data_IF_802947297672
#
_entry.id   IF_802947297672
#
_cell.length_a   1.000
_cell.length_b   1.000
_cell.length_c   1.000
_cell.angle_alpha   90.00
_cell.angle_beta   90.00
_cell.angle_gamma   90.00
#
_symmetry.space_group_name_H-M   'P 1'
#
loop_
_entity.id
_entity.type
_entity.pdbx_description
1 polymer ?
#
# COMPACT_ATOMS: atom_id res chain seq x y z
N UNK A 1 29.10 -15.79 -6.61
CA UNK A 1 28.32 -14.35 -6.67
C UNK A 1 28.46 -14.07 -8.03
N UNK A 2 26.77 -13.74 -8.27
CA UNK A 2 26.86 -13.32 -9.85
C UNK A 2 26.32 -11.98 -9.61
N UNK A 3 26.10 -10.88 -11.07
CA UNK A 3 26.04 -9.90 -11.14
C UNK A 3 25.38 -9.54 -12.03
N UNK A 4 24.37 -8.43 -11.60
CA UNK A 4 23.55 -7.71 -12.26
C UNK A 4 23.48 -7.55 -13.46
N UNK A 5 23.11 -7.86 -15.18
CA UNK A 5 23.69 -7.70 -16.46
C UNK A 5 22.64 -6.62 -16.99
N UNK A 6 21.58 -7.06 -16.94
CA UNK A 6 20.58 -6.24 -17.79
C UNK A 6 19.35 -5.83 -16.50
N UNK A 7 18.59 -4.30 -16.78
CA UNK A 7 17.83 -4.15 -15.82
C UNK A 7 16.41 -3.62 -16.96
N UNK A 8 15.32 -4.41 -17.01
CA UNK A 8 14.44 -4.03 -17.93
C UNK A 8 13.28 -3.31 -17.27
N UNK A 9 13.06 -2.53 -18.03
CA UNK A 9 11.61 -1.62 -17.49
C UNK A 9 10.42 -1.40 -18.13
N UNK A 10 9.52 -1.55 -17.71
CA UNK A 10 7.89 -1.82 -18.52
C UNK A 10 7.08 -0.82 -17.85
N UNK A 11 6.96 0.37 -18.23
CA UNK A 11 5.41 0.55 -17.70
C UNK A 11 4.23 -0.17 -18.04
N UNK A 12 3.33 -0.54 -17.37
CA UNK A 12 1.66 -0.97 -18.17
C UNK A 12 0.38 -0.21 -17.40
N UNK A 13 -0.51 0.52 -18.13
CA UNK A 13 -1.32 1.11 -17.57
C UNK A 13 -2.40 0.51 -17.39
N UNK A 14 -3.17 0.10 -15.99
CA UNK A 14 -4.32 -0.36 -15.32
C UNK A 14 -5.59 0.61 -15.68
N UNK A 15 -6.70 -0.32 -15.95
CA UNK A 15 -7.92 0.53 -15.80
C UNK A 15 -8.83 -0.45 -14.34
N UNK A 16 -9.02 -0.02 -13.38
CA UNK A 16 -9.36 -0.16 -12.24
C UNK A 16 -10.80 -1.05 -12.47
N UNK A 17 -11.21 -2.36 -11.81
CA UNK A 17 -12.56 -2.70 -12.62
C UNK A 17 -13.57 -2.00 -11.89
N UNK A 18 -13.32 -1.15 -11.05
CA UNK A 18 -14.81 -0.46 -10.61
C UNK A 18 -14.40 0.71 -10.67
N UNK A 19 -15.41 1.81 -10.58
CA UNK A 19 -15.03 3.16 -10.51
C UNK A 19 -14.20 3.75 -8.97
N UNK A 20 -13.41 4.12 -8.86
CA UNK A 20 -13.43 4.58 -7.53
C UNK A 20 -13.19 5.60 -7.09
N UNK A 21 -13.94 6.35 -6.24
CA UNK A 21 -13.59 8.12 -6.00
C UNK A 21 -13.58 8.18 -4.76
N UNK A 22 -12.67 8.86 -4.32
CA UNK A 22 -12.20 9.90 -2.74
C UNK A 22 -12.56 11.06 -2.47
N UNK A 23 -12.36 11.96 -1.93
CA UNK A 23 -12.55 13.26 -1.17
C UNK A 23 -11.78 14.06 -1.93
N UNK A 24 -10.40 13.65 -2.74
CA UNK A 24 -9.93 14.36 -3.28
C UNK A 24 -9.48 14.14 -4.96
N UNK A 25 -9.50 13.01 -5.40
CA UNK A 25 -9.66 12.34 -6.67
C UNK A 25 -10.44 11.25 -7.12
N UNK A 26 -10.83 11.20 -8.40
CA UNK A 26 -11.06 9.91 -8.82
C UNK A 26 -9.97 9.00 -9.52
N UNK A 27 -9.80 7.67 -9.58
CA UNK A 27 -9.16 6.68 -10.28
C UNK A 27 -9.25 6.24 -11.92
N UNK A 28 -9.06 7.03 -12.38
CA UNK A 28 -9.17 6.51 -14.13
C UNK A 28 -8.39 5.36 -15.21
N UNK A 29 -6.97 5.51 -14.55
CA UNK A 29 -5.80 4.43 -14.60
C UNK A 29 -4.78 4.64 -13.42
N UNK A 30 -4.76 3.09 -13.28
CA UNK A 30 -3.38 2.89 -12.58
C UNK A 30 -2.31 2.66 -13.34
N UNK A 31 -1.20 3.62 -13.21
CA UNK A 31 0.24 3.24 -14.07
C UNK A 31 1.53 2.42 -13.12
N UNK A 32 1.71 1.53 -13.92
CA UNK A 32 2.21 0.05 -13.10
C UNK A 32 3.77 0.02 -13.67
N UNK A 33 4.75 0.61 -12.98
CA UNK A 33 6.08 0.57 -13.36
C UNK A 33 6.92 -0.46 -12.84
N UNK A 34 7.20 -1.58 -13.90
CA UNK A 34 7.62 -2.66 -13.85
C UNK A 34 9.15 -2.92 -14.32
N UNK A 35 10.06 -3.31 -13.26
CA UNK A 35 11.49 -4.06 -12.80
C UNK A 35 11.85 -5.04 -13.13
N UNK A 36 12.45 -5.33 -14.39
CA UNK A 36 13.25 -7.18 -13.81
C UNK A 36 14.61 -6.81 -14.31
N UNK A 37 15.05 -7.73 -13.19
CA UNK A 37 16.98 -7.63 -12.99
C UNK A 37 16.88 -8.87 -13.73
N UNK A 38 18.12 -9.50 -14.18
CA UNK A 38 18.42 -9.76 -15.14
C UNK A 38 20.21 -10.07 -14.52
N UNK A 39 20.37 -11.33 -14.13
CA UNK A 39 21.76 -11.51 -13.06
C UNK A 39 22.73 -12.75 -14.12
N UNK A 40 23.97 -12.48 -14.06
CA UNK A 40 25.08 -13.18 -15.41
C UNK A 40 24.57 -14.73 -15.26
N UNK A 41 23.96 -15.40 -13.98
CA UNK A 41 23.55 -16.54 -13.96
C UNK A 41 22.77 -17.15 -14.39
N UNK A 42 22.20 -16.12 -15.31
CA UNK A 42 20.49 -16.71 -15.52
C UNK A 42 19.64 -16.89 -14.49
N UNK A 43 19.58 -15.95 -13.35
CA UNK A 43 18.95 -15.72 -12.03
C UNK A 43 17.88 -14.18 -12.49
N UNK A 44 16.67 -13.94 -11.67
CA UNK A 44 16.46 -13.02 -12.42
C UNK A 44 15.22 -12.71 -11.12
N UNK A 45 14.86 -11.31 -10.96
CA UNK A 45 13.91 -10.92 -9.74
C UNK A 45 12.92 -9.49 -10.52
N UNK A 46 11.64 -9.73 -10.21
CA UNK A 46 10.89 -9.19 -10.71
C UNK A 46 9.63 -8.37 -9.49
N UNK A 47 10.02 -6.51 -10.08
CA UNK A 47 9.16 -5.68 -8.78
C UNK A 47 8.58 -5.15 -10.08
N UNK A 48 7.64 -3.98 -9.13
CA UNK A 48 6.78 -3.11 -9.76
C UNK A 48 6.35 -1.98 -8.46
N UNK A 49 6.17 -0.95 -8.80
CA UNK A 49 5.47 0.29 -7.92
C UNK A 49 4.00 0.87 -8.71
N UNK A 50 3.56 1.91 -8.38
CA UNK A 50 2.60 2.25 -9.37
C UNK A 50 2.04 4.00 -8.83
N UNK A 51 1.42 4.83 -9.54
CA UNK A 51 1.39 5.78 -9.59
C UNK A 51 -0.39 5.67 -10.01
N UNK A 52 -1.19 6.81 -9.70
CA UNK A 52 -2.39 7.03 -10.00
C UNK A 52 -2.89 7.66 -10.99
N UNK A 53 -2.80 7.59 -12.26
CA UNK A 53 -3.19 8.80 -13.37
C UNK A 53 -1.89 9.97 -13.43
N UNK A 54 -1.24 9.67 -13.21
CA UNK A 54 -0.23 10.58 -12.73
C UNK A 54 1.31 10.43 -12.27
N UNK A 55 2.37 10.81 -13.30
CA UNK A 55 3.76 10.56 -12.75
C UNK A 55 4.56 9.51 -12.72
N UNK A 56 4.14 8.65 -13.67
CA UNK A 56 4.45 6.82 -13.83
C UNK A 56 5.60 8.00 -14.71
N UNK A 57 5.44 7.97 -15.99
CA UNK A 57 6.73 8.65 -16.44
C UNK A 57 7.63 9.01 -15.82
N UNK A 58 7.48 10.11 -15.06
CA UNK A 58 8.36 10.49 -14.62
C UNK A 58 9.48 9.86 -13.26
N UNK A 59 8.65 9.08 -12.86
CA UNK A 59 9.34 7.06 -12.53
C UNK A 59 10.17 6.58 -13.18
N UNK A 60 9.59 6.18 -14.74
CA UNK A 60 10.01 5.71 -15.62
C UNK A 60 11.59 6.24 -15.89
N UNK A 61 11.52 7.61 -16.07
CA UNK A 61 12.72 8.66 -16.52
C UNK A 61 13.62 8.12 -15.31
N UNK A 62 13.33 8.47 -14.24
CA UNK A 62 14.04 8.31 -13.04
C UNK A 62 14.94 6.93 -12.89
N UNK A 63 13.77 5.97 -13.32
CA UNK A 63 14.76 4.33 -13.07
C UNK A 63 15.67 4.31 -14.05
N UNK A 64 15.53 4.79 -15.52
CA UNK A 64 16.29 4.52 -16.81
C UNK A 64 17.21 5.53 -16.50
N UNK A 65 17.42 6.73 -16.25
CA UNK A 65 18.42 7.52 -16.65
C UNK A 65 19.38 7.63 -15.53
N UNK A 66 19.44 7.27 -14.15
CA UNK A 66 19.57 7.35 -12.86
C UNK A 66 19.86 6.54 -12.14
N UNK A 67 18.71 5.39 -11.64
CA UNK A 67 18.63 4.04 -10.95
C UNK A 67 19.08 3.18 -11.84
N UNK A 68 18.08 2.68 -12.40
CA UNK A 68 19.19 1.61 -12.98
C UNK A 68 20.37 1.41 -13.76
N UNK A 69 21.31 2.49 -14.46
CA UNK A 69 22.74 2.40 -14.68
C UNK A 69 23.31 1.92 -13.21
N UNK A 70 23.06 2.19 -12.37
CA UNK A 70 23.66 2.35 -10.86
C UNK A 70 24.02 0.50 -10.35
N UNK A 71 22.73 -0.35 -10.90
CA UNK A 71 22.91 -1.68 -10.78
C UNK A 71 23.78 -2.51 -11.59
N UNK A 72 24.02 -1.98 -12.72
CA UNK A 72 24.64 -2.96 -13.79
C UNK A 72 26.18 -3.14 -13.11
N UNK A 73 26.53 -4.73 -13.34
CA UNK A 73 28.11 -5.03 -12.64
C UNK A 73 27.79 -5.07 -10.95
N UNK A 74 26.98 -5.06 -10.24
CA UNK A 74 26.55 -4.80 -8.85
C UNK A 74 26.41 -6.48 -8.51
N UNK A 75 26.63 -6.80 -7.43
CA UNK A 75 25.64 -8.69 -7.10
C UNK A 75 24.75 -8.04 -6.16
N UNK A 76 23.59 -8.71 -6.36
CA UNK A 76 21.98 -8.15 -6.44
C UNK A 76 21.72 -8.75 -4.74
N UNK A 77 23.06 -9.43 -3.88
CA UNK A 77 22.60 -9.86 -2.58
C UNK A 77 22.57 -8.77 -1.80
N UNK A 78 23.73 -7.66 -1.53
CA UNK A 78 23.30 -6.93 -0.31
C UNK A 78 22.60 -5.36 -0.89
N UNK A 79 20.62 -5.80 -0.33
CA UNK A 79 19.98 -5.22 -0.73
C UNK A 79 20.12 -3.95 0.18
N UNK A 80 19.80 -4.03 1.30
CA UNK A 80 20.29 -2.86 2.05
C UNK A 80 21.37 -1.56 1.41
N UNK A 81 22.12 -2.18 1.30
CA UNK A 81 23.41 -1.60 0.84
C UNK A 81 22.71 -0.55 -0.72
N UNK A 82 22.35 -1.39 -1.60
CA UNK A 82 22.04 -1.12 -2.65
C UNK A 82 21.16 0.10 -2.54
N UNK A 83 19.90 -0.29 -1.56
CA UNK A 83 18.87 0.67 -1.46
C UNK A 83 19.55 1.68 -0.99
N UNK A 84 20.05 1.86 0.28
CA UNK A 84 20.84 3.05 0.93
C UNK A 84 21.41 3.55 -0.17
N UNK A 85 22.65 3.24 -0.89
CA UNK A 85 23.44 4.21 -2.15
C UNK A 85 22.57 4.44 -2.83
N UNK A 86 21.35 3.69 -3.45
CA UNK A 86 20.55 4.22 -4.61
C UNK A 86 19.89 5.67 -3.81
N UNK A 87 19.12 5.69 -2.53
CA UNK A 87 18.50 6.98 -1.73
C UNK A 87 19.44 7.79 -1.88
N UNK A 88 20.67 7.85 -1.39
CA UNK A 88 22.12 8.86 -1.14
C UNK A 88 21.91 9.63 -2.98
N UNK A 89 22.39 8.53 -3.55
CA UNK A 89 22.38 9.17 -5.38
C UNK A 89 21.15 10.17 -5.48
N UNK A 90 20.43 10.11 -4.75
CA UNK A 90 19.18 10.67 -5.28
C UNK A 90 18.49 12.12 -4.10
N UNK A 91 19.63 12.00 -3.04
CA UNK A 91 19.46 13.14 -1.57
C UNK A 91 19.01 14.29 -2.43
N UNK A 92 19.22 14.99 -3.21
CA UNK A 92 18.52 16.25 -4.12
C UNK A 92 17.25 16.67 -4.37
N UNK A 93 16.37 15.07 -4.54
CA UNK A 93 15.24 14.84 -5.01
C UNK A 93 15.18 13.47 -4.26
N UNK A 94 15.39 13.16 -2.81
CA UNK A 94 15.10 11.92 -1.98
C UNK A 94 13.74 12.17 -1.60
N UNK A 95 13.09 13.34 -1.11
CA UNK A 95 11.62 13.67 -0.41
C UNK A 95 10.79 13.41 -0.88
N UNK A 96 9.81 12.86 -2.04
CA UNK A 96 8.56 12.81 -2.87
C UNK A 96 8.54 11.50 -3.29
N UNK A 97 7.32 11.19 -3.78
CA UNK A 97 6.82 9.96 -3.95
C UNK A 97 7.37 9.44 -5.53
N UNK A 98 8.17 10.25 -6.15
CA UNK A 98 8.54 10.22 -7.61
C UNK A 98 9.34 8.76 -7.23
N UNK A 99 10.56 9.80 -6.21
CA UNK A 99 12.05 8.73 -5.93
C UNK A 99 11.57 7.54 -5.31
N UNK A 100 10.67 8.00 -4.22
CA UNK A 100 10.34 6.48 -3.68
C UNK A 100 9.75 5.47 -3.93
N UNK A 101 8.52 5.92 -5.12
CA UNK A 101 8.49 4.86 -6.10
C UNK A 101 8.86 4.30 -7.25
N UNK A 102 10.26 4.71 -7.48
CA UNK A 102 11.16 4.35 -7.83
C UNK A 102 12.18 3.34 -7.62
N UNK A 103 12.44 3.77 -5.84
CA UNK A 103 13.40 2.94 -5.50
C UNK A 103 12.57 1.95 -4.79
N UNK A 104 11.44 1.45 -4.73
CA UNK A 104 10.41 0.41 -4.20
C UNK A 104 10.46 -0.51 -5.82
N UNK A 105 10.22 -0.15 -6.76
CA UNK A 105 10.23 -1.15 -7.62
C UNK A 105 11.40 -1.52 -8.09
N UNK A 106 12.95 -1.13 -7.64
CA UNK A 106 13.87 -1.92 -7.82
C UNK A 106 13.98 -2.70 -6.84
N UNK A 107 13.49 -2.21 -5.45
CA UNK A 107 13.94 -2.85 -4.02
C UNK A 107 13.04 -4.22 -4.10
N UNK A 108 11.37 -4.16 -4.51
CA UNK A 108 10.75 -4.63 -4.72
C UNK A 108 11.48 -6.29 -5.54
N UNK A 109 12.00 -5.74 -6.25
CA UNK A 109 12.83 -6.75 -7.91
C UNK A 109 14.16 -7.40 -7.09
N UNK A 110 14.82 -6.71 -5.90
CA UNK A 110 16.27 -7.45 -5.63
C UNK A 110 15.39 -8.05 -4.28
N UNK A 111 14.31 -8.08 -3.58
CA UNK A 111 13.50 -8.91 -2.93
C UNK A 111 13.04 -10.29 -3.63
N UNK A 112 12.92 -9.86 -4.53
CA UNK A 112 11.79 -10.99 -6.03
C UNK A 112 13.61 -11.82 -6.28
N UNK A 113 14.12 -11.50 -6.18
CA UNK A 113 15.28 -12.52 -7.02
C UNK A 113 16.40 -13.24 -5.63
N UNK A 114 16.33 -12.35 -4.67
CA UNK A 114 16.41 -12.88 -3.07
C UNK A 114 15.88 -13.83 -3.31
N UNK A 115 14.39 -13.90 -2.64
CA UNK A 115 13.49 -15.49 -2.25
C UNK A 115 13.55 -16.30 -3.20
N UNK A 116 13.52 -16.06 -4.86
CA UNK A 116 13.60 -17.22 -5.67
C UNK A 116 15.11 -17.74 -5.28
N UNK A 117 16.32 -17.32 -5.64
CA UNK A 117 17.35 -17.72 -5.29
C UNK A 117 17.58 -18.64 -4.28
N UNK A 118 16.84 -18.28 -2.87
CA UNK A 118 17.12 -18.91 -1.85
C UNK A 118 15.92 -19.84 -1.43
N UNK A 119 14.37 -20.19 -2.76
CA UNK A 119 14.02 -20.88 -2.88
C UNK A 119 12.84 -20.72 -1.59
N UNK A 120 12.88 -19.50 -1.10
CA UNK A 120 11.43 -19.07 -0.19
C UNK A 120 10.59 -17.88 -0.68
N UNK A 121 9.41 -17.96 0.30
CA UNK A 121 8.53 -17.37 -0.62
C UNK A 121 8.42 -15.89 0.50
N UNK A 122 8.48 -14.70 0.21
CA UNK A 122 9.14 -13.50 0.89
C UNK A 122 8.28 -13.51 1.97
N UNK A 123 7.06 -13.92 2.49
CA UNK A 123 6.33 -13.38 3.91
C UNK A 123 7.45 -15.21 5.00
N UNK A 124 7.84 -15.84 4.68
CA UNK A 124 9.13 -16.58 5.59
C UNK A 124 10.38 -15.93 5.34
N UNK A 125 10.40 -15.50 4.17
CA UNK A 125 12.50 -14.24 4.15
C UNK A 125 12.20 -13.59 5.12
N UNK A 126 11.19 -12.59 5.20
CA UNK A 126 10.83 -11.41 5.95
C UNK A 126 10.58 -11.35 7.45
N UNK A 127 10.34 -12.93 7.96
CA UNK A 127 9.94 -13.04 9.32
C UNK A 127 9.38 -13.95 9.68
N UNK A 128 8.55 -14.10 8.90
CA UNK A 128 7.05 -15.37 9.13
C UNK A 128 6.63 -15.50 10.78
N UNK A 129 5.58 -14.25 10.54
CA UNK A 129 5.17 -14.31 12.07
C UNK A 129 3.25 -14.39 12.03
N UNK A 130 3.07 -14.96 10.71
CA UNK A 130 1.31 -15.40 10.49
C UNK A 130 1.17 -16.24 8.96
N UNK A 131 0.32 -17.13 9.36
CA UNK A 131 0.12 -17.52 8.21
C UNK A 131 -1.14 -17.47 7.28
N UNK A 132 -1.91 -16.17 8.11
CA UNK A 132 -3.52 -15.66 7.81
C UNK A 132 -3.43 -14.29 8.15
N UNK A 133 -3.80 -13.44 7.78
CA UNK A 133 -4.26 -11.67 8.11
C UNK A 133 -5.91 -11.46 7.96
N UNK A 134 -6.73 -11.22 8.44
CA UNK A 134 -7.68 -10.98 8.51
C UNK A 134 -8.44 -9.58 7.55
N UNK A 135 -9.24 -9.80 6.94
CA UNK A 135 -9.04 -8.69 5.27
C UNK A 135 -10.22 -7.97 5.72
N UNK A 136 -10.18 -6.81 4.86
CA UNK A 136 -11.58 -5.66 4.99
C UNK A 136 -11.55 -5.16 3.45
N UNK A 137 -12.59 -5.12 2.88
CA UNK A 137 -12.99 -4.42 1.55
C UNK A 137 -12.75 -2.92 1.32
N UNK A 138 -12.14 -2.20 1.08
CA UNK A 138 -12.59 -1.10 0.09
C UNK A 138 -13.49 -0.81 -1.23
N UNK A 139 -13.53 -1.80 -1.90
CA UNK A 139 -14.03 -2.02 -3.11
C UNK A 139 -15.56 -1.10 -3.50
N UNK A 140 -16.56 -1.37 -2.22
CA UNK A 140 -17.84 -1.06 -1.69
C UNK A 140 -17.96 0.50 -1.30
N UNK A 141 -17.00 0.68 -0.40
CA UNK A 141 -17.19 2.17 0.24
C UNK A 141 -16.33 3.38 -0.19
N UNK A 142 -16.90 3.51 -2.14
CA UNK A 142 -16.63 4.45 -2.51
C UNK A 142 -17.16 6.15 -2.25
N UNK A 143 -16.75 7.21 -2.24
CA UNK A 143 -17.70 8.48 -2.15
C UNK A 143 -18.70 8.63 -3.09
N UNK A 144 -18.55 8.53 -4.29
CA UNK A 144 -19.58 8.14 -5.60
C UNK A 144 -20.48 7.87 -4.96
N UNK A 145 -20.26 6.35 -4.29
CA UNK A 145 -21.53 6.02 -3.74
C UNK A 145 -23.19 6.39 -3.46
N UNK A 146 -24.46 6.07 -4.09
CA UNK A 146 -25.70 6.18 -2.89
C UNK A 146 -25.50 5.73 -2.00
N UNK A 147 -26.31 6.11 -0.97
CA UNK A 147 -26.23 5.41 0.28
C UNK A 147 -26.98 3.82 0.38
N UNK A 148 -27.67 3.55 -0.55
CA UNK A 148 -28.48 2.52 -1.16
C UNK A 148 -27.24 1.76 -1.81
N UNK A 149 -26.48 2.17 -2.29
CA UNK A 149 -25.59 0.87 -2.94
C UNK A 149 -24.40 1.09 -2.21
N UNK A 150 -24.13 1.79 -1.00
CA UNK A 150 -22.91 1.75 -0.14
C UNK A 150 -23.32 0.73 0.38
N UNK A 151 -24.69 0.37 0.83
CA UNK A 151 -25.27 -0.97 2.12
C UNK A 151 -24.99 -1.48 1.42
N UNK A 152 -25.43 -1.95 0.15
CA UNK A 152 -25.71 -3.74 -0.96
C UNK A 152 -24.20 -3.50 -0.81
N UNK A 153 -23.20 -2.94 -1.08
CA UNK A 153 -21.81 -3.11 -1.43
C UNK A 153 -21.37 -3.64 -0.16
N UNK A 154 -21.48 -3.20 0.90
CA UNK A 154 -20.84 -3.44 2.31
C UNK A 154 -21.60 -5.09 2.44
N UNK A 155 -22.94 -5.19 2.09
CA UNK A 155 -23.61 -6.43 2.45
C UNK A 155 -22.94 -7.61 1.40
N UNK A 156 -23.15 -7.19 0.37
CA UNK A 156 -22.19 -7.97 -0.39
C UNK A 156 -20.94 -8.80 -0.11
N UNK A 157 -19.88 -7.57 0.88
CA UNK A 157 -18.19 -7.88 1.08
C UNK A 157 -18.81 -8.45 2.11
N UNK A 158 -19.61 -8.67 3.54
CA UNK A 158 -19.82 -9.34 4.21
C UNK A 158 -20.48 -10.87 3.74
N UNK A 159 -21.24 -10.93 2.84
CA UNK A 159 -21.70 -11.97 2.80
C UNK A 159 -20.54 -12.99 1.47
N UNK A 160 -19.80 -11.89 0.86
CA UNK A 160 -18.43 -12.63 0.52
C UNK A 160 -17.31 -13.10 1.43
N UNK A 161 -17.45 -12.58 2.57
CA UNK A 161 -17.04 -13.54 3.93
C UNK A 161 -15.60 -12.69 4.37
N UNK A 162 -15.87 -11.55 3.63
CA UNK A 162 -14.74 -10.51 4.45
C UNK A 162 -15.11 -10.06 5.88
N UNK A 163 -14.35 -9.75 6.48
CA UNK A 163 -14.33 -9.18 8.13
C UNK A 163 -14.96 -7.88 8.46
N UNK A 164 -14.58 -7.10 7.20
CA UNK A 164 -14.91 -5.37 7.49
C UNK A 164 -14.76 -4.55 6.14
N UNK A 165 -15.15 -3.40 5.90
CA UNK A 165 -14.78 -2.76 5.37
C UNK A 165 -14.86 -1.30 5.31
N UNK A 166 -14.09 -0.24 4.66
CA UNK A 166 -13.32 0.05 4.85
C UNK A 166 -14.52 1.82 3.31
N UNK A 167 -14.94 2.64 4.48
CA UNK A 167 -16.10 3.63 3.57
C UNK A 167 -15.50 5.30 3.54
N UNK A 168 -15.16 5.69 2.28
CA UNK A 168 -14.87 7.00 2.28
C UNK A 168 -15.58 8.14 2.65
N UNK A 169 -15.69 9.07 3.59
CA UNK A 169 -15.96 9.72 3.64
C UNK A 169 -15.35 11.23 3.41
N UNK A 170 -16.21 12.48 3.81
CA UNK A 170 -15.38 13.68 3.39
C UNK A 170 -16.70 14.20 2.36
N UNK A 171 -17.96 13.87 2.62
CA UNK A 171 -18.82 14.93 1.93
C UNK A 171 -19.11 16.31 2.40
N UNK A 172 -19.21 17.39 1.68
CA UNK A 172 -19.41 18.96 2.15
C UNK A 172 -20.14 18.94 3.13
N UNK A 173 -21.48 18.47 3.53
CA UNK A 173 -22.18 18.43 4.56
C UNK A 173 -21.99 17.17 5.35
N UNK A 174 -21.80 17.57 7.05
CA UNK A 174 -21.31 16.27 8.21
C UNK A 174 -23.07 15.41 7.69
N UNK A 175 -23.62 16.13 8.14
CA UNK A 175 -24.65 15.33 8.20
C UNK A 175 -24.86 14.18 7.09
N UNK A 176 -23.98 14.45 5.73
CA UNK A 176 -24.34 13.56 4.71
C UNK A 176 -23.54 12.51 5.02
N UNK A 177 -22.34 12.07 5.75
CA UNK A 177 -21.45 11.32 6.00
C UNK A 177 -22.20 10.15 7.28
N UNK A 178 -22.57 11.35 8.00
CA UNK A 178 -23.40 10.99 9.04
C UNK A 178 -24.72 9.43 8.91
N UNK A 179 -25.25 10.17 7.81
CA UNK A 179 -26.75 9.20 7.19
C UNK A 179 -26.02 7.82 6.62
N UNK A 180 -25.04 8.17 5.56
CA UNK A 180 -24.25 7.62 5.23
C UNK A 180 -23.69 6.16 6.10
N UNK A 181 -23.07 6.71 7.18
CA UNK A 181 -22.33 5.93 8.35
C UNK A 181 -23.24 4.99 9.18
N UNK A 182 -24.23 5.88 9.55
CA UNK A 182 -25.01 4.97 10.16
C UNK A 182 -26.20 3.89 9.38
N UNK A 183 -26.53 4.43 8.38
CA UNK A 183 -27.10 2.84 7.39
C UNK A 183 -26.44 1.91 7.36
N UNK A 184 -24.81 2.06 6.95
CA UNK A 184 -24.29 0.94 6.85
C UNK A 184 -23.93 0.29 8.22
N UNK A 185 -24.10 0.89 9.14
CA UNK A 185 -23.70 0.47 10.87
C UNK A 185 -25.07 -0.87 10.69
N UNK A 186 -26.21 0.00 10.42
CA UNK A 186 -27.35 -0.91 10.92
C UNK A 186 -27.81 -1.78 10.06
N UNK A 187 -26.89 -1.72 8.80
CA UNK A 187 -27.29 -2.75 8.00
C UNK A 187 -26.09 -4.59 8.23
N UNK A 188 -25.03 -3.43 8.03
CA UNK A 188 -24.01 -4.78 8.41
C UNK A 188 -23.86 -5.17 10.12
N UNK A 189 -24.40 -4.63 10.95
CA UNK A 189 -24.57 -5.30 12.64
C UNK A 189 -23.13 -4.83 13.22
N UNK A 190 -23.45 -4.98 14.79
CA UNK A 190 -22.34 -4.56 15.44
C UNK A 190 -20.86 -5.32 15.52
N UNK A 191 -20.82 -6.12 14.87
CA UNK A 191 -19.90 -6.94 15.35
C UNK A 191 -19.00 -7.02 13.49
N UNK A 192 -19.36 -6.17 12.43
CA UNK A 192 -18.78 -6.49 11.11
C UNK A 192 -18.00 -4.99 11.12
N UNK A 193 -16.37 -4.75 11.33
CA UNK A 193 -15.14 -3.92 11.28
C UNK A 193 -15.51 -2.87 10.20
N UNK A 194 -15.91 -1.80 10.60
CA UNK A 194 -15.93 -0.62 9.69
C UNK A 194 -15.08 0.61 10.05
N UNK A 195 -14.50 0.53 8.96
CA UNK A 195 -12.99 1.47 8.92
C UNK A 195 -13.73 3.25 8.01
N UNK A 196 -13.27 4.26 8.39
CA UNK A 196 -13.59 5.44 7.95
C UNK A 196 -11.85 5.69 6.73
N UNK A 197 -12.42 6.69 6.11
CA UNK A 197 -11.44 7.42 5.31
C UNK A 197 -11.46 8.73 4.47
N UNK A 198 -10.83 9.81 5.43
CA UNK A 198 -11.00 11.37 4.58
C UNK A 198 -10.20 11.63 3.48
N UNK A 199 -9.17 11.40 2.98
CA UNK A 199 -8.40 11.32 2.15
C UNK A 199 -7.41 12.69 2.49
N UNK A 200 -7.28 13.03 3.72
CA UNK A 200 -6.86 14.40 4.19
C UNK A 200 -7.37 15.52 3.29
N UNK A 201 -8.97 15.55 3.41
CA UNK A 201 -9.94 16.71 2.99
C UNK A 201 -10.43 17.46 3.90
N UNK A 202 -9.81 17.05 5.49
CA UNK A 202 -10.52 18.02 6.72
C UNK A 202 -9.08 18.87 7.06
N UNK A 203 -9.55 19.96 7.52
CA UNK A 203 -9.05 21.09 8.47
C UNK A 203 -9.05 20.42 10.47
N UNK A 204 -7.89 20.75 10.62
CA UNK A 204 -7.98 20.28 12.01
C UNK A 204 -9.42 19.99 13.42
N UNK A 205 -9.75 21.20 12.79
CA UNK A 205 -11.26 21.84 13.32
C UNK A 205 -12.33 20.95 12.99
N UNK A 206 -12.20 21.05 11.83
CA UNK A 206 -13.25 20.14 11.17
C UNK A 206 -13.12 18.35 11.53
N UNK A 207 -11.68 17.99 11.00
CA UNK A 207 -11.81 16.60 11.19
C UNK A 207 -12.06 16.77 13.50
N UNK A 208 -11.83 17.69 14.36
CA UNK A 208 -12.20 16.97 15.23
C UNK A 208 -13.56 17.25 15.65
N UNK A 209 -14.43 17.82 15.30
CA UNK A 209 -15.66 17.75 15.14
C UNK A 209 -16.62 16.87 14.56
N UNK A 210 -16.11 16.36 13.27
CA UNK A 210 -16.80 14.85 12.60
C UNK A 210 -16.53 13.88 13.65
N UNK A 211 -15.18 13.88 13.92
CA UNK A 211 -14.91 12.53 14.93
C UNK A 211 -15.36 12.87 16.46
N UNK A 212 -15.69 13.71 16.96
CA UNK A 212 -17.01 13.66 17.79
C UNK A 212 -18.21 13.22 17.59
N UNK A 213 -18.70 13.00 15.82
CA UNK A 213 -20.28 12.64 15.83
C UNK A 213 -19.80 11.25 15.40
N UNK A 214 -18.70 10.89 14.58
CA UNK A 214 -18.54 9.39 14.29
C UNK A 214 -18.32 8.42 15.39
N UNK A 215 -17.77 9.11 16.36
CA UNK A 215 -17.32 8.02 17.75
C UNK A 215 -18.18 7.21 18.47
N UNK A 216 -19.79 7.34 18.03
CA UNK A 216 -20.91 6.57 18.32
C UNK A 216 -20.95 5.09 17.51
N UNK A 217 -20.02 5.07 16.49
CA UNK A 217 -20.04 4.02 15.21
C UNK A 217 -19.77 2.70 15.77
N UNK A 218 -19.05 2.71 16.51
CA UNK A 218 -17.91 1.37 16.84
C UNK A 218 -16.99 1.41 15.51
N UNK A 219 -16.21 2.14 15.04
CA UNK A 219 -15.38 2.63 13.87
C UNK A 219 -13.98 2.30 14.17
N UNK A 220 -13.25 1.10 13.89
CA UNK A 220 -11.71 0.34 13.68
C UNK A 220 -10.71 1.79 13.75
N UNK A 221 -11.09 2.57 12.49
CA UNK A 221 -10.04 4.09 12.52
C UNK A 221 -10.91 4.63 11.56
N UNK A 222 -10.37 6.41 11.90
CA UNK A 222 -10.66 6.64 11.22
C UNK A 222 -9.23 7.62 10.13
N UNK A 223 -9.17 7.34 8.82
CA UNK A 223 -8.21 7.43 8.16
C UNK A 223 -7.62 8.47 7.15
N UNK A 224 -6.40 9.05 7.34
CA UNK A 224 -6.33 10.87 6.69
C UNK A 224 -7.12 11.56 6.81
N UNK A 225 -7.46 11.97 8.29
CA UNK A 225 -8.29 13.19 8.41
C UNK A 225 -8.10 14.52 7.78
N UNK A 226 -7.12 14.73 8.06
CA UNK A 226 -5.77 15.93 7.69
C UNK A 226 -4.59 15.30 6.67
N UNK A 227 -4.39 16.38 6.42
CA UNK A 227 -3.03 16.48 5.75
C UNK A 227 -1.77 15.65 6.17
N UNK A 228 -1.21 15.10 5.23
CA UNK A 228 0.05 14.11 5.91
C UNK A 228 0.41 14.66 6.56
N UNK A 229 1.53 16.30 6.37
CA UNK A 229 2.26 17.07 6.62
C UNK A 229 1.77 17.65 7.72
N UNK A 230 0.69 17.75 8.29
CA UNK A 230 0.12 18.56 9.52
C UNK A 230 0.05 17.51 10.61
N UNK A 231 1.39 17.36 11.21
CA UNK A 231 2.08 15.98 11.99
C UNK A 231 1.35 16.99 13.67
N UNK A 232 1.14 18.60 13.30
CA UNK A 232 0.62 18.87 15.28
C UNK A 232 -0.58 18.93 15.14
N UNK A 233 -1.67 18.96 13.76
CA UNK A 233 -2.88 18.90 14.00
C UNK A 233 -3.25 17.59 14.14
N UNK A 234 -2.26 16.46 13.87
CA UNK A 234 -2.81 15.02 13.81
C UNK A 234 -2.98 15.14 15.18
N UNK A 235 -2.06 15.39 16.06
CA UNK A 235 -1.30 15.06 17.33
C UNK A 235 -2.44 15.78 18.26
N UNK A 236 -3.20 17.24 17.99
CA UNK A 236 -4.43 17.41 18.29
C UNK A 236 -5.72 16.94 18.41
N UNK A 237 -5.90 16.67 17.24
CA UNK A 237 -6.78 15.25 16.96
C UNK A 237 -6.94 14.08 17.84
N UNK A 238 -5.58 14.12 17.82
CA UNK A 238 -5.29 11.94 18.36
C UNK A 238 -5.79 12.45 20.38
N UNK A 239 -5.49 13.50 20.07
CA UNK A 239 -5.87 13.90 22.15
C UNK A 239 -7.21 14.54 22.07
N UNK A 240 -7.93 14.44 20.66
CA UNK A 240 -9.43 14.94 21.00
C UNK A 240 -10.74 13.72 21.11
N UNK A 241 -10.10 12.44 20.73
CA UNK A 241 -10.89 11.56 20.55
C UNK A 241 -10.45 10.30 20.56
N UNK A 242 -11.69 9.31 21.21
CA UNK A 242 -11.48 7.87 21.21
C UNK A 242 -11.20 6.75 19.86
N UNK A 243 -11.51 7.72 18.71
CA UNK A 243 -11.19 6.92 17.65
C UNK A 243 -9.78 7.04 17.34
N UNK A 244 -9.71 5.61 16.54
CA UNK A 244 -7.99 5.70 16.33
C UNK A 244 -7.70 5.56 15.50
N UNK A 245 -6.83 6.51 15.07
CA UNK A 245 -6.41 7.43 14.00
C UNK A 245 -5.06 6.95 12.96
N UNK A 246 -5.33 6.48 12.04
CA UNK A 246 -4.95 5.77 10.83
C UNK A 246 -4.22 6.55 9.88
N UNK A 247 -3.02 6.53 9.70
CA UNK A 247 -1.59 6.78 8.53
C UNK A 247 -0.80 6.65 7.95
N UNK A 248 -0.41 6.65 6.87
CA UNK A 248 0.79 6.18 6.29
C UNK A 248 1.14 6.48 4.94
N UNK A 249 -0.17 6.34 4.24
CA UNK A 249 -0.11 6.00 2.12
C UNK A 249 0.48 7.35 2.42
N UNK A 250 0.61 8.20 2.77
CA UNK A 250 1.20 9.92 2.29
C UNK A 250 2.42 9.91 3.15
N UNK A 251 2.81 8.83 3.76
CA UNK A 251 4.49 9.29 4.28
C UNK A 251 5.66 8.52 3.78
N UNK A 252 6.44 8.74 3.16
CA UNK A 252 7.85 8.92 2.35
C UNK A 252 8.96 8.27 2.28
N UNK A 253 9.20 8.45 3.85
CA UNK A 253 10.40 8.55 5.11
C UNK A 253 10.01 7.87 6.19
N UNK A 254 11.49 6.71 6.51
CA UNK A 254 11.24 6.33 7.66
C UNK A 254 10.94 7.66 9.24
N UNK A 255 12.20 8.52 8.79
CA UNK A 255 11.80 9.87 9.65
C UNK A 255 10.26 10.32 10.05
N UNK A 256 9.54 10.64 9.06
CA UNK A 256 8.28 10.76 9.12
C UNK A 256 7.33 10.20 10.24
N UNK A 257 7.54 8.72 9.84
CA UNK A 257 6.60 7.48 10.15
C UNK A 257 7.17 7.44 12.06
N UNK A 258 8.80 7.87 12.19
CA UNK A 258 9.22 8.19 13.22
C UNK A 258 8.48 8.85 14.71
N UNK A 259 8.11 10.58 13.60
CA UNK A 259 7.60 11.90 14.05
C UNK A 259 6.06 11.37 14.35
N UNK A 260 5.17 10.91 14.01
CA UNK A 260 4.18 10.15 14.34
C UNK A 260 3.80 9.54 15.21
N UNK A 261 4.96 8.52 15.12
CA UNK A 261 4.87 7.35 16.59
C UNK A 261 5.15 7.89 17.84
N UNK A 262 6.22 8.62 17.44
CA UNK A 262 7.25 9.37 18.31
C UNK A 262 6.44 10.33 19.48
N UNK A 263 5.29 11.30 18.75
CA UNK A 263 4.14 11.93 18.86
C UNK A 263 2.84 11.71 19.91
N UNK A 264 2.89 10.51 19.24
CA UNK A 264 1.25 9.67 19.37
C UNK A 264 0.20 10.40 18.61
N UNK A 265 0.63 10.66 17.07
CA UNK A 265 -0.25 11.67 16.42
C UNK A 265 -0.74 10.64 15.54
N UNK A 266 -0.84 9.13 15.53
CA UNK A 266 -1.82 7.97 15.02
C UNK A 266 -1.58 6.81 16.24
N UNK A 267 -2.38 5.80 15.81
CA UNK A 267 -3.00 4.45 16.72
C UNK A 267 -2.54 3.61 15.86
N UNK A 268 -2.35 3.60 14.61
CA UNK A 268 -2.42 2.93 13.45
C UNK A 268 -1.34 3.43 11.96
N UNK A 269 -0.39 2.62 11.71
CA UNK A 269 0.00 2.61 10.54
C UNK A 269 -0.15 1.95 9.27
N UNK A 270 0.02 2.78 8.57
CA UNK A 270 -0.99 2.46 6.82
C UNK A 270 0.39 2.51 5.82
N UNK A 271 1.76 2.02 6.29
CA UNK A 271 2.74 2.31 5.31
C UNK A 271 2.46 1.69 4.26
N UNK A 272 2.36 2.42 3.13
CA UNK A 272 2.39 1.64 2.11
C UNK A 272 3.84 1.27 1.11
N UNK A 273 4.12 0.22 0.79
CA UNK A 273 5.64 -0.41 0.39
C UNK A 273 6.20 0.48 -0.78
N UNK A 274 5.03 0.66 -1.89
CA UNK A 274 5.98 1.71 -3.02
C UNK A 274 6.12 2.92 -2.43
N UNK A 275 5.08 3.52 -1.99
CA UNK A 275 5.35 5.08 -1.59
C UNK A 275 6.40 5.09 -0.56
N UNK A 276 6.75 4.24 0.61
CA UNK A 276 8.00 4.47 1.04
C UNK A 276 8.92 4.32 0.61
N UNK A 277 9.19 3.55 -0.18
CA UNK A 277 10.64 2.93 -1.02
C UNK A 277 10.72 1.64 -1.16
N UNK A 278 10.04 0.76 -1.21
CA UNK A 278 10.05 -1.07 -1.24
C UNK A 278 9.93 -1.72 0.30
N UNK A 279 10.46 -2.81 0.28
CA UNK A 279 9.98 -3.81 1.09
C UNK A 279 11.06 -3.51 2.12
N UNK A 280 12.44 -3.17 1.93
CA UNK A 280 13.95 -3.24 3.43
C UNK A 280 13.22 -1.40 4.02
N UNK A 281 12.44 -0.43 3.67
CA UNK A 281 11.93 0.48 4.56
C UNK A 281 10.70 -0.11 5.03
N UNK A 282 10.09 -0.52 4.76
CA UNK A 282 8.70 -0.72 5.27
C UNK A 282 8.89 -2.06 6.31
N UNK A 283 9.58 -3.45 6.04
CA UNK A 283 10.21 -3.68 7.31
C UNK A 283 10.50 -2.46 8.88
N UNK A 284 11.49 -2.06 8.08
CA UNK A 284 12.27 -0.79 9.56
C UNK A 284 10.52 -0.45 10.28
N UNK A 285 9.89 0.76 9.32
CA UNK A 285 8.79 1.07 9.52
C UNK A 285 7.78 0.02 10.52
N UNK A 286 7.57 -1.21 10.09
CA UNK A 286 6.93 -2.36 11.14
C UNK A 286 7.16 -2.52 11.97
N UNK A 287 8.75 -2.38 12.05
CA UNK A 287 9.02 -2.89 13.85
C UNK A 287 9.27 -1.68 14.85
N UNK A 288 9.59 -0.76 13.94
CA UNK A 288 9.45 0.62 14.36
C UNK A 288 7.96 0.87 15.23
N UNK A 289 7.00 0.91 14.40
CA UNK A 289 5.51 0.48 14.80
C UNK A 289 5.21 -0.39 15.91
N UNK A 290 6.01 -1.43 15.83
CA UNK A 290 5.77 -2.49 16.98
C UNK A 290 6.23 -1.98 18.12
N UNK A 291 7.95 -1.60 18.12
CA UNK A 291 8.07 -1.04 19.32
C UNK A 291 7.84 -0.02 19.99
N UNK A 292 6.76 0.60 19.65
CA UNK A 292 5.64 1.58 20.01
C UNK A 292 4.59 1.43 20.14
N UNK A 293 4.40 -0.20 20.22
CA UNK A 293 3.29 -1.16 20.26
C UNK A 293 1.93 -0.45 19.46
N UNK A 294 2.33 -0.27 18.13
CA UNK A 294 1.45 0.42 17.45
C UNK A 294 1.14 -0.59 16.33
N UNK A 295 -0.20 -0.95 15.91
CA UNK A 295 -0.44 -1.81 14.63
C UNK A 295 -0.35 -1.38 13.08
N UNK A 296 0.09 -2.33 12.55
CA UNK A 296 0.45 -1.95 11.16
C UNK A 296 -0.86 -2.40 9.97
N UNK A 297 -1.47 -1.55 9.44
CA UNK A 297 -2.61 -2.10 8.21
C UNK A 297 -2.34 -1.34 6.72
N UNK A 298 -1.37 -1.65 6.19
CA UNK A 298 -1.13 -1.40 5.16
C UNK A 298 -1.97 -0.93 3.98
N UNK A 299 -1.90 0.31 3.14
CA UNK A 299 -2.36 0.67 1.94
C UNK A 299 -2.17 -0.20 1.10
N UNK A 300 -3.44 -0.15 0.11
CA UNK A 300 -3.03 -0.31 -1.37
C UNK A 300 -2.16 -2.10 -1.59
N UNK A 301 -1.52 -2.05 -2.96
CA UNK A 301 -0.80 -3.12 -3.23
C UNK A 301 -0.77 -4.45 -2.51
N UNK A 302 -1.78 -5.07 -2.20
CA UNK A 302 -2.44 -6.11 -1.39
C UNK A 302 -1.50 -7.38 -1.97
N UNK A 303 -1.47 -7.48 -3.20
CA UNK A 303 -0.70 -8.65 -3.90
C UNK A 303 0.60 -9.07 -3.27
N UNK A 304 1.29 -7.51 -2.80
CA UNK A 304 2.61 -7.76 -2.13
C UNK A 304 2.33 -7.71 -0.32
N UNK A 305 1.47 -6.87 0.33
CA UNK A 305 1.21 -6.48 1.50
C UNK A 305 0.38 -7.81 2.22
N UNK A 306 0.08 -8.80 1.58
CA UNK A 306 -0.30 -9.96 2.17
C UNK A 306 0.82 -10.49 2.76
N UNK A 307 1.84 -10.75 1.71
CA UNK A 307 3.46 -11.74 2.49
C UNK A 307 4.37 -10.62 3.56
N UNK A 308 4.18 -9.21 3.55
CA UNK A 308 4.22 -8.44 4.65
C UNK A 308 3.57 -8.19 5.57
N UNK A 309 2.30 -8.45 5.71
CA UNK A 309 1.95 -8.65 7.24
C UNK A 309 1.88 -9.71 7.42
N UNK A 310 1.89 -10.86 6.82
CA UNK A 310 2.56 -12.29 7.20
C UNK A 310 3.71 -12.41 7.88
N UNK A 311 4.58 -11.55 7.59
CA UNK A 311 6.33 -11.40 7.98
C UNK A 311 6.22 -10.60 9.45
N UNK A 312 5.75 -9.78 10.14
CA UNK A 312 5.97 -8.89 11.36
C UNK A 312 4.49 -8.97 12.15
N UNK A 313 4.88 -9.61 13.26
CA UNK A 313 3.90 -9.63 14.22
C UNK A 313 2.78 -8.79 14.87
N UNK A 314 2.76 -7.35 14.15
CA UNK A 314 1.98 -6.15 14.44
C UNK A 314 1.23 -6.01 13.24
N UNK A 315 0.76 -6.58 12.50
CA UNK A 315 0.36 -6.48 11.68
C UNK A 315 -1.45 -6.97 11.59
N UNK A 316 -2.35 -6.28 11.35
CA UNK A 316 -3.32 -6.40 11.94
C UNK A 316 -4.60 -6.26 11.06
N UNK A 317 -4.88 -5.70 9.95
CA UNK A 317 -5.83 -5.81 8.35
C UNK A 317 -4.86 -5.89 7.49
N UNK A 318 -5.31 -6.62 6.16
CA UNK A 318 -4.61 -6.65 5.02
C UNK A 318 -6.22 -5.63 4.27
N UNK A 319 -5.54 -4.71 3.24
CA UNK A 319 -6.57 -4.20 2.50
C UNK A 319 -6.93 -4.67 1.42
N UNK A 320 -8.62 -5.12 0.96
CA UNK A 320 -8.58 -5.55 -0.01
C UNK A 320 -8.85 -4.97 -1.25
N UNK A 321 -8.06 -4.37 -2.13
CA UNK A 321 -8.63 -3.66 -3.09
C UNK A 321 -7.69 -4.11 -4.45
N UNK A 322 -7.69 -5.19 -5.39
CA UNK A 322 -7.18 -6.02 -6.32
C UNK A 322 -6.47 -4.99 -7.23
N UNK A 323 -5.04 -5.10 -7.88
CA UNK A 323 -4.44 -4.19 -8.84
C UNK A 323 -4.18 -4.83 -9.99
N UNK A 324 -2.85 -6.32 -9.89
CA UNK A 324 -2.94 -6.46 -10.63
C UNK A 324 -3.80 -7.73 -11.43
N UNK A 325 -4.92 -7.91 -11.52
CA UNK A 325 -5.65 -8.74 -12.10
C UNK A 325 -5.64 -9.08 -13.55
N UNK A 326 -4.98 -8.01 -14.12
CA UNK A 326 -5.16 -7.96 -15.83
C UNK A 326 -4.29 -8.75 -16.37
N UNK A 327 -3.10 -8.72 -15.13
CA UNK A 327 -1.23 -8.64 -16.12
C UNK A 327 -0.87 -9.63 -14.92
N UNK A 328 -1.67 -10.56 -13.98
CA UNK A 328 -0.85 -11.39 -13.36
C UNK A 328 -2.21 -12.78 -12.76
N UNK A 329 -2.00 -14.15 -13.31
CA UNK A 329 -2.50 -15.09 -13.36
C UNK A 329 -3.15 -15.68 -12.08
N UNK A 330 -1.99 -15.53 -10.71
CA UNK A 330 -2.01 -15.61 -9.43
C UNK A 330 -3.17 -14.50 -8.67
N UNK A 331 -3.82 -14.90 -7.75
CA UNK A 331 -4.86 -14.48 -6.85
C UNK A 331 -4.60 -14.20 -5.06
N UNK A 332 -4.77 -13.45 -4.27
CA UNK A 332 -5.06 -13.93 -3.02
C UNK A 332 -5.99 -14.42 -2.52
N UNK A 333 -5.53 -15.58 -1.61
CA UNK A 333 -6.58 -16.50 -1.29
C UNK A 333 -6.91 -16.09 -0.66
N UNK A 334 -8.20 -15.61 -0.14
CA UNK A 334 -8.76 -15.32 1.08
C UNK A 334 -10.03 -16.46 1.06
N UNK A 335 -9.53 -17.00 2.30
CA UNK A 335 -10.31 -17.88 3.24
C UNK A 335 -11.34 -17.97 4.36
N UNK A 336 -12.11 -17.69 4.87
CA UNK A 336 -12.60 -17.56 6.09
C UNK A 336 -12.49 -15.79 6.62
N UNK A 337 -12.18 -15.04 5.81
CA UNK A 337 -12.47 -13.65 6.01
C UNK A 337 -10.52 -13.26 6.27
N UNK A 338 -9.67 -14.34 5.72
CA UNK A 338 -8.68 -13.69 5.86
C UNK A 338 -7.42 -14.60 4.56
N UNK A 339 -6.83 -13.60 4.37
CA UNK A 339 -5.74 -13.78 3.27
C UNK A 339 -4.78 -15.14 3.81
N UNK A 340 -4.18 -15.64 2.74
CA UNK A 340 -3.13 -16.82 2.83
C UNK A 340 -1.79 -15.37 2.11
N UNK A 341 -0.68 -16.01 2.61
CA UNK A 341 0.49 -14.83 1.84
C UNK A 341 0.83 -16.38 0.98
N UNK A 342 1.29 -16.11 0.16
CA UNK A 342 1.77 -16.90 -1.50
C UNK A 342 2.96 -18.39 -1.17
N UNK A 343 2.82 -19.29 -0.69
CA UNK A 343 3.76 -20.10 -0.58
C UNK A 343 5.28 -20.31 -1.66
N UNK A 344 4.67 -20.02 -2.74
CA UNK A 344 6.11 -19.79 -4.08
C UNK A 344 6.95 -18.96 -3.62
N UNK A 345 7.85 -19.35 -4.13
CA UNK A 345 9.35 -18.42 -4.14
C UNK A 345 9.06 -17.23 -4.76
N UNK A 346 9.80 -15.92 -4.35
CA UNK A 346 10.00 -14.82 -4.30
C UNK A 346 8.80 -13.64 -3.95
N UNK A 347 8.33 -13.21 -4.66
CA UNK A 347 6.99 -12.53 -4.59
C UNK A 347 5.24 -13.05 -4.51
N UNK A 348 5.96 -14.41 -4.97
CA UNK A 348 4.23 -15.38 -5.49
C UNK A 348 3.40 -15.14 -6.04
N UNK A 349 4.08 -14.04 -7.45
CA UNK A 349 3.02 -13.35 -8.16
C UNK A 349 3.43 -13.66 -9.46
N UNK A 350 2.11 -14.56 -10.02
CA UNK A 350 2.58 -14.93 -11.37
C UNK A 350 2.31 -14.38 -12.52
N UNK A 351 3.63 -13.24 -12.90
CA UNK A 351 3.14 -12.38 -13.95
C UNK A 351 2.81 -13.24 -14.99
N UNK A 352 1.63 -12.71 -15.94
CA UNK A 352 0.78 -12.81 -17.50
C UNK A 352 1.67 -11.89 -18.15
N UNK A 353 2.92 -12.68 -18.43
CA UNK A 353 4.11 -11.61 -19.58
C UNK A 353 3.66 -11.16 -21.10
N UNK A 354 2.40 -12.35 -21.97
CA UNK A 354 2.49 -11.90 -22.54
C UNK A 354 1.11 -10.67 -22.98
N UNK A 355 0.31 -10.44 -21.61
CA UNK A 355 -0.30 -9.61 -21.41
C UNK A 355 0.17 -8.13 -20.57
N UNK A 356 1.21 -7.96 -20.28
CA UNK A 356 1.96 -7.55 -19.84
C UNK A 356 3.01 -6.62 -20.75
N UNK A 357 3.32 -7.29 -22.06
CA UNK A 357 4.14 -7.26 -23.65
C UNK A 357 2.98 -6.26 -24.50
N UNK A 358 1.45 -6.74 -24.16
CA UNK A 358 0.50 -6.12 -25.22
C UNK A 358 0.29 -4.80 -24.49
N UNK A 359 0.41 -4.62 -23.36
CA UNK A 359 0.05 -3.30 -22.33
C UNK A 359 0.70 -2.57 -22.69
N UNK A 360 1.92 -2.83 -22.53
CA UNK A 360 3.49 -2.17 -22.22
C UNK A 360 3.43 -1.02 -22.78
N UNK A 361 3.17 0.46 -22.29
CA UNK A 361 3.38 1.80 -22.55
C UNK A 361 4.80 2.49 -23.05
N UNK A 362 5.58 2.20 -22.21
CA UNK A 362 6.28 2.36 -22.31
C UNK A 362 7.64 1.78 -22.24
N UNK A 363 9.20 1.55 -22.51
CA UNK A 363 10.11 0.54 -22.51
C UNK A 363 11.74 1.11 -22.66
N UNK A 364 12.43 0.58 -21.77
CA UNK A 364 13.64 0.66 -21.30
C UNK A 364 14.46 -0.66 -21.26
N UNK A 365 15.46 -0.62 -21.43
CA UNK A 365 16.52 -1.76 -20.84
C UNK A 365 17.93 -1.30 -20.99
N UNK A 366 18.75 -1.51 -19.44
CA UNK A 366 19.97 -0.85 -19.60
C UNK A 366 20.51 -1.94 -18.97
N UNK A 367 22.17 -1.95 -19.61
CA UNK A 367 22.77 -3.14 -19.83
C UNK A 367 24.36 -2.58 -19.66
#
# INVERSE_FOLDING_TARGET
>A
MTTITHVDLIQVDLTPPVARSDAIQSFATQETPLVRIRCADGSEGIGYSYTIGTGGSSVMALLRDHLAPQLIGRDPAPIESIWRDLLFSTHATSVGVITSLALAAIDTALWDWRCRRDNQPLWLAAGGAHSRVPVYSTEGGWLHLSQRALVEQTLAAREAGFLGAKIKVGKPQLADDIERLHAVREAAGAHFALMIDANQCFTASEAVRRAAHFSGLGLGWFEEPLPADDVAGHVRLAASTHLPIAVGESLYSIGQFADYLRLGACSIVQADVARIGGITPWIKVAHLAEACNVSICPHFLMELHVSLCAAVPNAAWLEYIPQLDAIAHSRVAIIDGHARPPDAPGLGIAWDWPEIERRAKARASVS
#
